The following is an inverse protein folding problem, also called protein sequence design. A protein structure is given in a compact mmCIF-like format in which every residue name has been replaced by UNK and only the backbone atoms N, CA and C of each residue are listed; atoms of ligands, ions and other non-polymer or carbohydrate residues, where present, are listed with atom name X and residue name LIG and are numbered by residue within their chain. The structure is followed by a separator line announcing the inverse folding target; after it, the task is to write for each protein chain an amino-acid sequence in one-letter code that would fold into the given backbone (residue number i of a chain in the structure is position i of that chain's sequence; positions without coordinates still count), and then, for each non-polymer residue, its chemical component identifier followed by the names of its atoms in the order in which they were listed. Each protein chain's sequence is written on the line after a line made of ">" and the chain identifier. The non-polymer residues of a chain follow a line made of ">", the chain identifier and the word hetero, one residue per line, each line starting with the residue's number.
data_IF_058931496128
#
_entry.id   IF_058931496128
#
_cell.length_a   1.000
_cell.length_b   1.000
_cell.length_c   1.000
_cell.angle_alpha   90.00
_cell.angle_beta   90.00
_cell.angle_gamma   90.00
#
_symmetry.space_group_name_H-M   'P 1'
#
loop_
_entity.id
_entity.type
_entity.pdbx_description
1 polymer ?
#
# COMPACT_ATOMS: atom_id res chain seq x y z
N UNK A 1 5.10 26.41 -47.08
CA UNK A 1 4.83 25.45 -45.96
C UNK A 1 5.43 25.29 -44.56
N UNK A 2 4.46 26.54 -43.78
CA UNK A 2 4.59 26.57 -42.22
C UNK A 2 3.62 26.69 -41.27
N UNK A 3 2.48 26.05 -42.04
CA UNK A 3 0.77 26.45 -41.61
C UNK A 3 0.73 25.23 -40.86
N UNK A 4 1.12 23.68 -40.60
CA UNK A 4 0.90 23.02 -39.50
C UNK A 4 1.23 22.88 -38.49
N UNK A 5 2.60 23.47 -38.15
CA UNK A 5 3.24 23.45 -36.74
C UNK A 5 2.79 23.67 -35.74
N UNK A 6 1.54 24.38 -35.40
CA UNK A 6 0.87 24.40 -33.89
C UNK A 6 -0.29 23.12 -33.68
N UNK A 7 -0.16 22.39 -34.90
CA UNK A 7 -1.36 20.79 -34.33
C UNK A 7 -0.57 20.30 -33.96
N UNK A 8 0.93 19.72 -34.25
CA UNK A 8 1.26 18.44 -33.01
C UNK A 8 1.56 19.18 -31.50
N UNK A 9 1.17 20.44 -31.12
CA UNK A 9 1.98 20.88 -29.82
C UNK A 9 0.52 20.33 -29.08
N UNK A 10 -0.19 20.85 -29.93
CA UNK A 10 -1.95 19.93 -28.48
C UNK A 10 -1.92 18.84 -28.39
N UNK A 11 -1.39 17.93 -28.98
CA UNK A 11 -1.50 16.33 -29.02
C UNK A 11 -0.90 15.70 -27.95
N UNK A 12 0.32 16.45 -27.17
CA UNK A 12 0.84 15.78 -26.44
C UNK A 12 0.68 16.32 -25.02
N UNK A 13 -0.22 16.91 -24.49
CA UNK A 13 -1.44 17.43 -23.21
C UNK A 13 -2.17 16.67 -22.46
N UNK A 14 -2.86 15.69 -23.69
CA UNK A 14 -3.72 14.05 -23.40
C UNK A 14 -2.95 12.92 -22.65
N UNK A 15 -1.97 12.88 -22.02
CA UNK A 15 -1.51 11.96 -20.99
C UNK A 15 -2.32 12.90 -20.08
N UNK A 16 -3.09 11.98 -19.56
CA UNK A 16 -3.98 11.90 -17.92
C UNK A 16 -3.24 11.44 -16.39
N UNK A 17 -3.00 12.62 -16.40
CA UNK A 17 -2.51 12.61 -15.38
C UNK A 17 -3.63 12.56 -13.68
N UNK A 18 -4.08 11.57 -13.95
CA UNK A 18 -5.38 11.42 -12.52
C UNK A 18 -5.17 10.44 -11.75
N UNK A 19 -3.46 10.22 -12.08
CA UNK A 19 -2.92 9.03 -11.01
C UNK A 19 -1.83 9.59 -10.00
N UNK A 20 -1.86 10.68 -10.10
CA UNK A 20 -0.97 11.57 -9.02
C UNK A 20 -0.60 11.20 -7.39
N UNK A 21 -1.91 11.07 -6.95
CA UNK A 21 -2.34 10.69 -5.48
C UNK A 21 -1.46 9.06 -4.92
N UNK A 22 -2.42 8.22 -5.97
CA UNK A 22 -1.78 6.76 -6.02
C UNK A 22 -0.84 6.25 -6.05
N UNK A 23 -0.04 6.68 -6.95
CA UNK A 23 1.13 6.70 -7.40
C UNK A 23 2.20 7.18 -6.77
N UNK A 24 2.22 8.74 -6.18
CA UNK A 24 2.96 9.19 -5.31
C UNK A 24 3.14 8.03 -3.72
N UNK A 25 2.31 7.56 -3.54
CA UNK A 25 2.36 6.78 -1.99
C UNK A 25 3.08 5.53 -2.54
N UNK A 26 2.42 5.02 -3.56
CA UNK A 26 3.16 3.47 -4.06
C UNK A 26 4.74 3.51 -4.56
N UNK A 27 4.93 4.86 -4.90
CA UNK A 27 6.59 5.02 -5.23
C UNK A 27 7.36 5.50 -3.53
N UNK A 28 6.29 5.69 -3.04
CA UNK A 28 7.68 6.17 -1.66
C UNK A 28 7.53 5.20 -0.79
N UNK A 29 8.91 4.95 -0.44
CA UNK A 29 9.39 3.54 -0.02
C UNK A 29 8.96 3.67 1.62
N UNK A 30 8.64 4.90 2.27
CA UNK A 30 7.96 5.29 3.69
C UNK A 30 6.65 4.99 4.01
N UNK A 31 5.76 4.52 3.00
CA UNK A 31 4.95 3.28 3.01
C UNK A 31 5.29 2.04 2.91
N UNK A 32 3.86 1.76 3.77
CA UNK A 32 3.45 0.01 2.90
C UNK A 32 2.00 0.55 2.86
N UNK A 33 1.28 -0.13 1.42
CA UNK A 33 0.50 -0.21 1.12
C UNK A 33 -0.21 -1.20 0.85
N UNK A 34 -1.55 -1.47 0.20
CA UNK A 34 -2.57 -2.34 0.19
C UNK A 34 -3.71 -1.45 -0.79
N UNK A 35 -3.89 -2.39 -2.17
CA UNK A 35 -5.11 -1.84 -3.35
C UNK A 35 -6.02 -3.02 -3.64
N UNK A 36 -7.43 -2.32 -3.89
CA UNK A 36 -8.38 -3.38 -4.63
C UNK A 36 -9.23 -2.32 -5.81
N UNK A 37 -9.47 -2.94 -6.66
CA UNK A 37 -10.86 -2.68 -7.18
C UNK A 37 -12.45 -3.37 -7.14
N UNK A 38 -12.94 -3.05 -6.79
CA UNK A 38 -14.52 -3.84 -6.60
C UNK A 38 -15.63 -3.12 -7.20
N UNK A 39 -16.95 -3.91 -6.98
CA UNK A 39 -17.54 -3.38 -7.25
C UNK A 39 -18.80 -2.40 -6.37
N UNK A 40 -18.10 -2.48 -5.12
CA UNK A 40 -18.22 -1.61 -4.13
C UNK A 40 -17.45 -1.02 -3.39
N UNK A 41 -17.59 0.08 -2.57
CA UNK A 41 -16.69 0.50 -2.11
C UNK A 41 -16.65 -0.18 -0.70
N UNK A 42 -16.98 -0.71 0.20
CA UNK A 42 -16.56 -1.64 0.98
C UNK A 42 -16.05 -2.99 0.60
N UNK A 43 -16.58 -3.35 -0.62
CA UNK A 43 -15.90 -4.93 -0.82
C UNK A 43 -14.36 -4.71 -1.08
N UNK A 44 -14.64 -3.05 -1.76
CA UNK A 44 -12.62 -2.77 -2.47
C UNK A 44 -11.97 -2.34 -1.39
N UNK A 45 -12.65 -2.24 -0.43
CA UNK A 45 -11.91 -1.57 0.66
C UNK A 45 -11.21 -2.74 1.63
N UNK A 46 -12.12 -3.50 2.10
CA UNK A 46 -12.14 -4.86 2.83
C UNK A 46 -10.72 -5.47 1.88
N UNK A 47 -10.81 -5.68 0.62
CA UNK A 47 -9.59 -6.29 -0.31
C UNK A 47 -8.26 -5.92 0.04
N UNK A 48 -8.53 -4.21 -0.33
CA UNK A 48 -7.61 -3.13 -0.05
C UNK A 48 -6.65 -3.50 1.64
N UNK A 49 -7.54 -3.75 2.14
CA UNK A 49 -7.05 -4.19 3.39
C UNK A 49 -6.68 -5.30 3.96
N UNK A 50 -6.98 -6.66 3.20
CA UNK A 50 -6.12 -8.09 3.15
C UNK A 50 -4.89 -7.55 2.45
N UNK A 51 -4.98 -7.10 1.57
CA UNK A 51 -3.22 -6.99 0.82
C UNK A 51 -2.49 -6.24 1.05
N UNK A 52 -3.00 -4.92 2.51
CA UNK A 52 -2.76 -3.79 3.27
C UNK A 52 -1.40 -5.37 3.99
N UNK A 53 -2.27 -6.03 4.47
CA UNK A 53 -1.85 -7.29 5.58
C UNK A 53 -0.54 -7.92 5.40
N UNK A 54 -1.15 -8.79 3.69
CA UNK A 54 -0.41 -9.43 3.31
C UNK A 54 1.25 -8.78 2.93
N UNK A 55 0.87 -7.52 2.69
CA UNK A 55 2.19 -6.43 2.19
C UNK A 55 2.83 -6.49 4.08
N UNK A 56 2.72 -6.20 4.78
CA UNK A 56 2.63 -6.38 6.05
C UNK A 56 4.03 -7.49 6.56
N UNK A 57 2.93 -8.33 6.35
CA UNK A 57 3.74 -9.96 6.25
C UNK A 57 4.48 -10.55 6.09
N UNK A 58 4.64 -10.07 4.25
CA UNK A 58 5.90 -10.46 3.79
C UNK A 58 7.24 -9.44 4.27
N UNK A 59 6.96 -7.99 4.34
CA UNK A 59 7.70 -7.13 5.08
C UNK A 59 8.23 -7.63 6.46
N UNK A 60 7.82 -8.22 7.22
CA UNK A 60 8.12 -8.28 8.58
C UNK A 60 8.96 -10.04 8.38
N UNK A 61 8.30 -10.76 7.78
CA UNK A 61 8.82 -11.99 7.40
C UNK A 61 10.45 -12.12 6.81
N UNK A 62 10.73 -10.45 5.96
CA UNK A 62 12.16 -10.53 5.13
C UNK A 62 12.66 -9.69 6.29
N UNK A 63 12.20 -9.13 7.16
CA UNK A 63 13.03 -7.63 8.24
C UNK A 63 13.47 -8.95 9.30
N UNK A 64 12.73 -10.18 9.29
CA UNK A 64 12.82 -10.87 10.49
C UNK A 64 14.02 -12.81 9.97
N UNK A 65 13.47 -12.51 8.78
CA UNK A 65 14.62 -13.69 8.17
C UNK A 65 16.20 -13.50 8.13
N UNK A 66 16.14 -12.11 8.42
CA UNK A 66 17.60 -11.30 8.10
C UNK A 66 18.07 -11.29 9.75
N UNK A 67 17.42 -10.87 10.04
CA UNK A 67 17.56 -11.06 11.93
C UNK A 67 17.89 -12.18 12.43
N UNK A 68 16.73 -13.36 11.93
CA UNK A 68 16.99 -14.38 12.75
C UNK A 68 18.69 -15.78 12.45
N UNK A 69 19.46 -15.09 10.94
CA UNK A 69 20.52 -15.12 11.16
C UNK A 69 21.94 -15.40 11.68
N UNK A 70 21.27 -14.70 12.98
CA UNK A 70 21.78 -13.76 14.07
C UNK A 70 21.47 -14.29 14.91
N UNK A 71 20.18 -14.75 15.77
CA UNK A 71 19.11 -15.26 16.88
C UNK A 71 18.78 -16.21 16.71
N UNK A 72 18.14 -16.62 16.19
CA UNK A 72 17.90 -18.37 16.49
C UNK A 72 16.25 -18.56 17.17
N UNK A 73 15.70 -17.74 16.82
CA UNK A 73 14.05 -17.52 17.49
C UNK A 73 13.32 -18.48 16.05
N UNK A 74 11.62 -18.60 16.83
CA UNK A 74 11.04 -18.92 15.81
C UNK A 74 10.49 -17.70 14.71
N UNK A 75 10.35 -17.90 13.84
CA UNK A 75 9.83 -16.47 12.91
C UNK A 75 8.24 -17.07 12.81
N UNK A 76 7.73 -18.02 13.20
CA UNK A 76 6.59 -18.07 12.37
C UNK A 76 5.16 -17.51 13.80
N UNK A 77 5.39 -17.53 15.02
CA UNK A 77 4.98 -17.73 15.97
C UNK A 77 4.56 -16.34 16.17
N UNK A 78 6.27 -15.73 16.21
CA UNK A 78 6.49 -14.10 16.45
C UNK A 78 5.22 -12.96 15.20
N UNK A 79 5.72 -13.68 13.71
CA UNK A 79 5.39 -13.01 12.91
C UNK A 79 3.38 -12.72 12.60
N UNK A 80 2.79 -14.37 13.53
CA UNK A 80 1.29 -14.48 13.35
C UNK A 80 0.86 -13.70 14.64
N UNK A 81 1.42 -13.56 15.63
CA UNK A 81 1.47 -12.60 16.58
C UNK A 81 0.96 -10.56 16.17
N UNK A 82 2.29 -10.60 15.72
CA UNK A 82 2.47 -9.38 15.65
C UNK A 82 1.08 -8.54 14.41
N UNK A 83 1.15 -9.73 13.16
CA UNK A 83 -0.17 -9.52 12.34
C UNK A 83 -0.98 -9.43 12.82
N UNK A 84 -1.70 -10.51 13.89
CA UNK A 84 -2.91 -10.33 14.09
C UNK A 84 -3.26 -9.47 15.23
N UNK A 85 -2.05 -8.60 16.08
CA UNK A 85 -2.51 -8.07 17.06
C UNK A 85 -2.52 -6.46 15.94
N UNK A 86 -1.84 -6.20 15.07
CA UNK A 86 -1.62 -4.96 14.21
C UNK A 86 -3.14 -4.94 13.27
N UNK A 87 -3.12 -5.87 12.76
CA UNK A 87 -4.83 -6.12 12.16
C UNK A 87 -5.49 -6.10 12.54
N UNK A 88 -6.32 -6.15 13.69
CA UNK A 88 -8.07 -5.33 14.06
C UNK A 88 -7.78 -3.57 14.76
N UNK A 89 -6.52 -3.06 15.14
CA UNK A 89 -6.68 -1.77 15.44
C UNK A 89 -6.21 -0.67 14.93
N UNK A 90 -5.02 -1.35 14.01
CA UNK A 90 -4.42 0.01 12.97
C UNK A 90 -5.07 -0.18 11.24
N UNK A 91 -5.68 -1.05 11.01
CA UNK A 91 -6.18 -1.45 9.74
C UNK A 91 -7.33 -0.79 9.57
N UNK A 92 -8.20 -0.39 10.82
CA UNK A 92 -9.35 0.48 10.83
C UNK A 92 -9.02 2.13 10.45
N UNK A 93 -7.80 2.57 11.39
CA UNK A 93 -7.47 3.68 11.29
C UNK A 93 -6.06 4.14 10.03
N UNK A 94 -6.09 2.96 8.97
CA UNK A 94 -4.92 2.97 7.87
C UNK A 94 -5.28 3.90 6.79
N UNK A 95 -5.02 4.72 6.44
CA UNK A 95 -5.05 6.25 5.50
C UNK A 95 -5.49 5.41 4.15
N UNK A 96 -6.61 6.09 3.42
CA UNK A 96 -7.24 5.65 2.51
C UNK A 96 -7.70 6.90 1.59
N UNK A 97 -7.08 6.27 0.20
CA UNK A 97 -7.63 7.09 -0.93
C UNK A 97 -8.47 5.84 -2.12
N UNK A 98 -9.31 6.81 -2.10
CA UNK A 98 -10.80 6.33 -2.96
C UNK A 98 -10.68 6.93 -4.15
N UNK A 99 -11.17 5.94 -5.60
CA UNK A 99 -11.03 6.61 -6.40
C UNK A 99 -11.86 5.78 -7.63
N UNK A 100 -12.68 6.62 -8.23
CA UNK A 100 -14.17 6.56 -8.89
C UNK A 100 -13.80 5.41 -10.15
N UNK A 101 -13.83 4.44 -10.78
CA UNK A 101 -13.24 4.19 -11.89
C UNK A 101 -14.77 3.67 -13.03
N UNK A 102 -15.60 4.03 -13.46
CA UNK A 102 -17.04 3.75 -13.98
C UNK A 102 -18.01 2.99 -13.17
N UNK A 103 -17.99 1.87 -13.27
CA UNK A 103 -18.64 1.10 -12.42
C UNK A 103 -17.80 0.42 -11.13
N UNK A 104 -16.67 0.56 -10.92
CA UNK A 104 -16.14 -0.33 -9.80
C UNK A 104 -15.70 0.89 -9.33
N UNK A 105 -14.88 0.88 -8.17
CA UNK A 105 -14.19 1.85 -6.73
C UNK A 105 -12.90 1.29 -6.51
N UNK A 106 -12.04 1.59 -6.75
CA UNK A 106 -10.46 1.53 -6.42
C UNK A 106 -10.03 1.76 -5.15
N UNK A 107 -9.47 1.23 -4.25
CA UNK A 107 -9.20 1.83 -2.89
C UNK A 107 -7.99 1.24 -2.96
N UNK A 108 -7.12 2.40 -2.30
CA UNK A 108 -5.66 2.20 -1.95
C UNK A 108 -5.31 2.33 -0.37
N UNK A 109 -5.16 1.45 0.50
CA UNK A 109 -4.84 1.90 2.18
C UNK A 109 -3.82 1.76 1.91
N UNK A 110 -2.92 2.26 3.29
CA UNK A 110 -1.68 2.67 3.53
C UNK A 110 -1.16 3.30 4.79
N UNK A 111 -0.43 2.81 5.29
CA UNK A 111 0.31 3.81 6.56
C UNK A 111 2.11 3.92 6.80
N UNK A 112 2.39 4.23 6.97
CA UNK A 112 4.01 4.53 7.37
C UNK A 112 4.86 3.55 7.84
N UNK A 113 5.94 2.93 7.58
CA UNK A 113 6.86 2.13 7.36
C UNK A 113 6.99 2.10 9.01
N UNK A 114 7.49 3.51 9.79
CA UNK A 114 8.08 3.77 11.08
C UNK A 114 6.88 3.51 12.30
N UNK A 115 5.81 3.56 11.60
CA UNK A 115 4.56 3.26 12.43
C UNK A 115 4.94 1.54 12.90
N UNK A 116 5.34 1.01 11.78
CA UNK A 116 4.94 -0.48 11.63
C UNK A 116 6.23 -0.86 12.73
N UNK A 117 7.70 -0.27 12.08
CA UNK A 117 9.14 -0.43 12.94
C UNK A 117 9.34 -0.67 14.74
N UNK A 118 8.46 0.64 14.75
CA UNK A 118 8.60 1.12 16.37
C UNK A 118 7.68 -0.23 17.06
N UNK A 119 6.61 -0.28 16.28
CA UNK A 119 5.89 -1.68 17.04
C UNK A 119 6.57 -2.56 17.37
N UNK A 120 7.30 -3.29 16.09
CA UNK A 120 8.01 -4.48 16.99
C UNK A 120 9.35 -4.27 17.79
N UNK A 121 9.66 -2.63 17.33
CA UNK A 121 10.79 -2.67 18.50
C UNK A 121 10.83 -2.26 20.10
N UNK A 122 9.44 -1.97 20.29
CA UNK A 122 8.88 -1.89 21.86
C UNK A 122 8.12 -3.42 21.96
N UNK A 123 8.61 -4.35 21.76
CA UNK A 123 8.70 -6.04 22.17
C UNK A 123 10.11 -6.64 23.03
N UNK A 124 11.19 -5.94 22.98
CA UNK A 124 12.39 -6.02 23.51
C UNK A 124 12.24 -5.91 24.93
#
# INVERSE_FOLDING_TARGET
>A
MKRFLPLIVLFIICLDGIAQKPDQIKSDSRYIWGEATALSLDKADSFAIKDLVSQISTKVESSFSTTMIESGENLEEYTHSAISTYSNIYLNDAKRIVVQKRKKVYVLRYVERDVISGIFENRK
#
